data_IF_484408934183
#
_entry.id   IF_484408934183
#
_cell.length_a   1.000
_cell.length_b   1.000
_cell.length_c   1.000
_cell.angle_alpha   90.00
_cell.angle_beta   90.00
_cell.angle_gamma   90.00
#
_symmetry.space_group_name_H-M   'P 1'
#
loop_
_entity.id
_entity.type
_entity.pdbx_description
1 polymer ?
#
# COMPACT_ATOMS: atom_id res chain seq x y z
N UNK A 1 -15.13 7.35 -28.05
CA UNK A 1 -14.73 8.96 -28.65
C UNK A 1 -15.51 9.40 -30.41
N UNK A 2 -15.43 9.02 -31.47
CA UNK A 2 -15.94 8.77 -32.11
C UNK A 2 -17.67 9.24 -32.47
N UNK A 3 -18.04 8.34 -31.25
CA UNK A 3 -19.49 8.38 -31.10
C UNK A 3 -20.24 10.12 -30.65
N UNK A 4 -19.04 10.72 -29.86
CA UNK A 4 -19.54 12.03 -29.08
C UNK A 4 -18.25 13.07 -29.80
N UNK A 5 -17.44 12.69 -30.68
CA UNK A 5 -16.67 13.67 -31.45
C UNK A 5 -16.81 13.06 -33.09
N UNK A 6 -18.48 13.45 -33.71
CA UNK A 6 -18.31 12.86 -35.14
C UNK A 6 -17.76 13.34 -36.08
N UNK A 7 -16.70 13.27 -37.03
CA UNK A 7 -16.34 13.38 -37.87
C UNK A 7 -15.09 14.60 -37.40
N UNK A 8 -14.40 14.21 -36.38
CA UNK A 8 -13.43 14.75 -35.98
C UNK A 8 -11.85 14.24 -36.05
N UNK A 9 -12.05 12.38 -35.78
CA UNK A 9 -11.48 12.02 -36.09
C UNK A 9 -10.55 11.19 -37.39
N UNK A 10 -9.95 11.13 -37.93
CA UNK A 10 -9.68 10.75 -39.30
C UNK A 10 -8.97 9.39 -39.68
N UNK A 11 -8.47 8.71 -40.49
CA UNK A 11 -7.90 7.32 -41.06
C UNK A 11 -6.36 8.06 -40.56
N UNK A 12 -5.91 9.23 -40.57
CA UNK A 12 -4.96 9.21 -39.96
C UNK A 12 -4.53 9.17 -38.39
N UNK A 13 -5.49 8.89 -37.82
CA UNK A 13 -5.64 9.03 -36.33
C UNK A 13 -4.89 7.61 -35.88
N UNK A 14 -3.98 7.37 -35.17
CA UNK A 14 -3.51 6.12 -34.98
C UNK A 14 -2.93 5.53 -33.96
N UNK A 15 -2.78 6.52 -32.92
CA UNK A 15 -3.08 6.78 -31.09
C UNK A 15 -4.08 6.84 -30.58
N UNK A 16 -4.21 6.99 -28.87
CA UNK A 16 -4.91 7.61 -28.16
C UNK A 16 -4.52 9.18 -28.38
N UNK A 17 -3.21 9.60 -27.97
CA UNK A 17 -2.66 10.75 -28.03
C UNK A 17 -3.20 11.83 -29.47
N UNK A 18 -3.22 10.76 -30.42
CA UNK A 18 -3.74 11.40 -31.67
C UNK A 18 -5.06 12.44 -32.06
N UNK A 19 -5.90 11.12 -31.66
CA UNK A 19 -7.30 11.00 -30.82
C UNK A 19 -7.65 12.81 -30.13
N UNK A 20 -6.63 12.65 -29.59
CA UNK A 20 -7.38 13.92 -28.29
C UNK A 20 -6.22 15.20 -28.40
N UNK A 21 -5.16 15.36 -29.63
CA UNK A 21 -5.23 16.45 -29.80
C UNK A 21 -5.61 16.90 -30.91
N UNK A 22 -6.09 15.64 -31.60
CA UNK A 22 -7.32 16.63 -32.89
C UNK A 22 -8.35 16.89 -32.42
N UNK A 23 -9.43 16.28 -30.95
CA UNK A 23 -10.23 17.04 -30.74
C UNK A 23 -10.51 17.95 -29.85
N UNK A 24 -9.23 18.47 -29.20
CA UNK A 24 -9.12 19.72 -28.41
C UNK A 24 -9.13 20.92 -29.53
N UNK A 25 -8.08 20.51 -30.77
CA UNK A 25 -7.82 21.29 -31.58
C UNK A 25 -9.43 21.60 -32.86
N UNK A 26 -9.76 20.68 -32.37
CA UNK A 26 -11.15 21.23 -33.19
C UNK A 26 -12.20 21.56 -31.98
N UNK A 27 -12.41 21.42 -30.95
CA UNK A 27 -13.50 21.54 -29.96
C UNK A 27 -13.11 22.88 -28.88
N UNK A 28 -11.22 23.17 -28.76
CA UNK A 28 -10.90 23.97 -28.00
C UNK A 28 -10.65 23.21 -26.30
N UNK A 29 -11.24 22.61 -25.88
CA UNK A 29 -11.67 21.90 -24.12
C UNK A 29 -10.26 20.61 -24.42
N UNK A 30 -9.74 20.92 -23.11
CA UNK A 30 -8.73 20.17 -22.62
C UNK A 30 -9.52 18.82 -21.95
N UNK A 31 -8.79 17.72 -21.44
CA UNK A 31 -9.10 16.39 -21.00
C UNK A 31 -8.73 16.44 -19.76
N UNK A 32 -9.61 15.91 -18.68
CA UNK A 32 -9.18 15.22 -17.58
C UNK A 32 -8.79 13.72 -17.63
N UNK A 33 -7.58 13.04 -17.58
CA UNK A 33 -7.29 11.85 -17.70
C UNK A 33 -7.05 10.96 -16.23
N UNK A 34 -7.94 10.02 -16.06
CA UNK A 34 -8.03 9.27 -14.76
C UNK A 34 -7.43 7.94 -15.05
N UNK A 35 -6.47 7.10 -14.73
CA UNK A 35 -5.93 6.12 -14.90
C UNK A 35 -6.36 5.32 -13.24
N UNK A 36 -6.77 4.04 -13.40
CA UNK A 36 -7.13 3.51 -11.84
C UNK A 36 -6.25 2.61 -12.22
N UNK A 37 -4.87 1.68 -11.05
CA UNK A 37 -4.14 0.89 -11.23
C UNK A 37 -3.20 1.01 -12.25
N UNK A 38 -2.79 2.01 -12.41
CA UNK A 38 -1.60 2.07 -13.18
C UNK A 38 -0.37 1.14 -13.54
N UNK A 39 -0.17 0.55 -12.01
CA UNK A 39 0.71 -0.29 -12.40
C UNK A 39 0.62 -1.85 -12.51
N UNK A 40 -0.51 -1.77 -12.78
CA UNK A 40 -1.12 -3.33 -12.66
C UNK A 40 -0.64 -4.03 -13.58
N UNK A 41 -0.41 -4.03 -14.77
CA UNK A 41 0.92 -4.45 -15.88
C UNK A 41 2.47 -4.57 -15.37
N UNK A 42 2.71 -3.85 -14.45
CA UNK A 42 4.02 -3.87 -13.88
C UNK A 42 4.06 -4.63 -12.78
N UNK A 43 2.99 -4.85 -12.16
CA UNK A 43 3.47 -5.98 -10.74
C UNK A 43 2.74 -7.39 -11.07
N UNK A 44 2.04 -7.34 -12.82
CA UNK A 44 1.85 -8.76 -13.40
C UNK A 44 3.00 -9.33 -13.60
N UNK A 45 3.05 -10.28 -12.69
CA UNK A 45 4.07 -11.46 -12.87
C UNK A 45 4.30 -12.15 -14.22
N UNK A 46 2.84 -12.62 -15.39
CA UNK A 46 2.28 -12.91 -15.96
C UNK A 46 2.75 -12.14 -17.36
N UNK A 47 3.03 -10.59 -17.07
CA UNK A 47 3.17 -9.59 -18.11
C UNK A 47 4.65 -9.95 -18.52
N UNK A 48 4.81 -10.20 -20.17
CA UNK A 48 6.09 -10.40 -20.14
C UNK A 48 6.86 -9.10 -20.55
N UNK A 49 8.19 -8.91 -20.03
CA UNK A 49 9.03 -7.91 -20.87
C UNK A 49 8.32 -6.76 -21.64
N UNK A 50 8.46 -7.17 -22.73
CA UNK A 50 7.73 -6.59 -23.67
C UNK A 50 6.30 -5.57 -23.93
N UNK A 51 5.64 -6.64 -23.21
CA UNK A 51 4.10 -5.98 -22.72
C UNK A 51 4.22 -4.81 -22.06
N UNK A 52 5.22 -5.13 -20.91
CA UNK A 52 5.50 -3.86 -19.97
C UNK A 52 6.28 -2.48 -20.23
N UNK A 53 7.41 -2.95 -21.50
CA UNK A 53 7.88 -1.58 -22.02
C UNK A 53 7.26 -1.09 -23.04
N UNK A 54 6.18 -2.02 -23.77
CA UNK A 54 5.54 -0.82 -24.90
C UNK A 54 4.39 -0.75 -23.77
N UNK A 55 3.70 -1.14 -22.76
CA UNK A 55 2.76 -0.20 -21.94
C UNK A 55 3.50 1.49 -21.26
N UNK A 56 4.74 1.32 -20.98
CA UNK A 56 5.58 2.64 -20.55
C UNK A 56 5.39 3.53 -21.37
N UNK A 57 6.48 3.22 -22.51
CA UNK A 57 6.00 3.72 -24.05
C UNK A 57 5.07 4.60 -24.41
N UNK A 58 3.60 3.62 -24.15
CA UNK A 58 2.28 4.66 -24.11
C UNK A 58 2.13 5.45 -23.36
N UNK A 59 2.11 5.14 -22.21
CA UNK A 59 2.22 5.97 -20.81
C UNK A 59 3.02 7.63 -21.20
N UNK A 60 4.73 7.14 -21.54
CA UNK A 60 5.27 8.21 -22.44
C UNK A 60 4.88 8.97 -23.38
N UNK A 61 4.21 8.54 -24.68
CA UNK A 61 3.71 9.19 -25.39
C UNK A 61 2.33 9.72 -25.24
N UNK A 62 1.83 9.68 -23.94
CA UNK A 62 0.37 9.78 -23.32
C UNK A 62 0.90 11.12 -22.95
N UNK A 63 1.71 11.36 -22.06
CA UNK A 63 1.89 12.46 -20.81
C UNK A 63 3.55 13.02 -20.94
N UNK A 64 4.37 12.35 -21.64
CA UNK A 64 5.39 13.55 -21.59
C UNK A 64 5.96 14.78 -23.11
N UNK A 65 6.35 15.31 -22.61
CA UNK A 65 6.64 16.32 -23.71
C UNK A 65 5.72 17.50 -23.72
N UNK A 66 5.70 18.73 -24.73
CA UNK A 66 4.78 19.56 -24.66
C UNK A 66 3.47 19.57 -25.29
N UNK A 67 3.39 18.77 -26.35
CA UNK A 67 2.07 17.78 -27.07
C UNK A 67 0.73 17.80 -26.26
N UNK A 68 1.27 17.13 -25.16
CA UNK A 68 0.27 16.57 -23.92
C UNK A 68 -0.16 17.81 -23.27
N UNK A 69 0.64 18.62 -23.08
CA UNK A 69 0.10 20.11 -22.33
C UNK A 69 -1.20 20.88 -22.97
N UNK A 70 -1.25 20.49 -24.42
CA UNK A 70 -1.88 21.62 -24.71
C UNK A 70 -3.59 20.98 -24.93
N UNK A 71 -3.10 19.32 -24.84
CA UNK A 71 -4.91 19.13 -24.98
C UNK A 71 -5.00 18.01 -23.34
N UNK A 72 -4.20 18.45 -22.41
CA UNK A 72 -4.41 17.67 -20.96
C UNK A 72 -4.55 18.45 -19.94
N UNK A 73 -5.46 19.04 -19.47
CA UNK A 73 -5.76 19.64 -18.14
C UNK A 73 -5.29 19.05 -17.11
N UNK A 74 -5.46 17.95 -16.34
CA UNK A 74 -5.20 16.86 -15.24
C UNK A 74 -4.82 15.56 -16.19
N UNK A 75 -3.96 14.74 -14.95
CA UNK A 75 -3.96 13.92 -15.14
C UNK A 75 -4.03 13.05 -14.11
N UNK A 76 -4.50 12.20 -13.67
CA UNK A 76 -4.52 11.26 -11.59
C UNK A 76 -4.55 10.15 -12.45
N UNK A 77 -3.20 9.43 -12.14
CA UNK A 77 -2.96 8.02 -11.63
C UNK A 77 -3.17 7.47 -10.48
N UNK A 78 -3.55 6.20 -9.99
CA UNK A 78 -3.80 5.76 -8.65
C UNK A 78 -2.98 4.30 -9.06
N UNK A 79 -2.49 3.72 -8.02
CA UNK A 79 -1.65 2.50 -8.01
C UNK A 79 -1.01 1.79 -7.05
N UNK A 80 -0.53 0.66 -6.51
CA UNK A 80 0.15 0.76 -5.11
C UNK A 80 1.89 1.28 -5.30
N UNK A 81 2.24 1.05 -6.79
CA UNK A 81 4.02 0.98 -6.62
C UNK A 81 3.99 2.95 -7.28
N UNK A 82 5.08 3.32 -6.52
CA UNK A 82 5.67 4.60 -6.48
C UNK A 82 6.13 4.40 -8.15
N UNK A 83 6.71 5.73 -8.91
CA UNK A 83 7.07 5.61 -10.41
C UNK A 83 8.61 4.90 -10.02
N UNK A 84 8.94 3.63 -11.03
CA UNK A 84 10.41 3.47 -10.80
C UNK A 84 11.56 4.49 -10.77
N UNK A 85 12.46 4.22 -9.97
CA UNK A 85 13.54 4.79 -9.94
C UNK A 85 14.76 4.29 -10.83
N UNK A 86 14.36 4.21 -11.93
CA UNK A 86 15.61 3.71 -12.70
C UNK A 86 16.01 4.57 -14.17
N UNK A 87 17.30 4.10 -14.71
CA UNK A 87 17.58 4.85 -15.69
C UNK A 87 16.44 5.55 -16.99
N UNK A 88 15.38 4.29 -17.69
CA UNK A 88 14.12 5.12 -18.45
C UNK A 88 13.42 5.82 -17.50
N UNK A 89 13.74 5.97 -16.75
CA UNK A 89 12.40 6.94 -15.51
C UNK A 89 12.17 8.10 -15.56
N UNK A 90 12.68 8.97 -16.66
CA UNK A 90 12.04 9.72 -17.32
C UNK A 90 10.77 9.80 -17.68
N UNK A 91 10.32 8.80 -18.41
CA UNK A 91 8.82 8.55 -18.85
C UNK A 91 7.68 9.61 -18.13
N UNK A 92 7.74 9.49 -16.76
CA UNK A 92 6.77 10.20 -16.20
C UNK A 92 7.14 10.85 -15.34
N UNK A 93 8.59 11.08 -15.17
CA UNK A 93 8.77 12.28 -13.96
C UNK A 93 8.35 13.40 -14.06
N UNK A 94 7.03 14.08 -14.54
CA UNK A 94 6.08 15.02 -14.85
C UNK A 94 4.86 14.91 -13.80
N UNK A 95 5.15 13.86 -12.80
CA UNK A 95 3.92 13.53 -12.05
C UNK A 95 4.34 14.21 -10.53
N UNK A 96 3.68 14.25 -9.80
CA UNK A 96 3.66 14.38 -8.49
C UNK A 96 3.63 13.47 -7.58
N UNK A 97 4.25 12.87 -6.95
CA UNK A 97 4.51 11.34 -6.56
C UNK A 97 3.63 11.61 -5.06
N UNK A 98 2.14 10.57 -4.47
CA UNK A 98 1.32 10.60 -3.29
C UNK A 98 1.83 9.16 -2.87
N UNK A 99 2.33 8.69 -1.92
CA UNK A 99 3.13 7.58 -1.27
C UNK A 99 2.65 7.60 0.08
N UNK A 100 2.53 5.93 0.38
CA UNK A 100 2.67 5.44 1.65
C UNK A 100 3.38 6.53 2.78
N UNK A 101 4.95 6.67 2.21
CA UNK A 101 5.86 7.62 2.28
C UNK A 101 5.75 8.97 3.08
N UNK A 102 5.06 9.85 1.68
CA UNK A 102 4.75 10.93 1.74
C UNK A 102 3.59 11.13 0.89
N UNK A 103 2.49 11.91 1.76
CA UNK A 103 1.32 12.00 1.11
C UNK A 103 0.90 13.28 1.11
N UNK A 104 1.57 14.20 1.75
CA UNK A 104 1.82 15.40 1.52
C UNK A 104 0.18 15.93 1.86
N UNK A 105 -0.40 17.13 1.39
CA UNK A 105 -1.99 17.69 1.57
C UNK A 105 -2.95 15.92 0.91
N UNK A 106 -2.75 14.83 0.63
CA UNK A 106 -3.90 14.15 0.30
C UNK A 106 -3.87 12.96 0.94
N UNK A 107 -3.27 13.38 2.25
CA UNK A 107 -3.61 11.79 3.45
C UNK A 107 -5.42 12.05 3.69
N UNK A 108 -5.75 13.26 3.74
CA UNK A 108 -7.11 13.11 4.66
C UNK A 108 -8.38 12.95 3.35
N UNK A 109 -7.73 12.47 2.29
CA UNK A 109 -8.49 11.81 0.89
C UNK A 109 -8.14 10.38 0.45
N UNK A 110 -7.18 9.85 1.34
CA UNK A 110 -7.13 8.16 1.11
C UNK A 110 -7.63 7.41 1.60
N UNK A 111 -8.39 7.72 2.90
CA UNK A 111 -9.05 6.52 3.84
C UNK A 111 -10.06 7.85 4.66
N UNK A 112 -10.44 6.57 5.26
CA UNK A 112 -10.98 8.04 7.01
C UNK A 112 -10.64 8.39 7.47
N UNK A 113 -10.16 9.25 8.38
CA UNK A 113 -10.07 10.21 9.40
C UNK A 113 -10.37 9.98 10.70
N UNK A 114 -9.37 10.17 11.72
CA UNK A 114 -9.94 10.07 13.18
C UNK A 114 -11.69 10.86 13.49
N UNK A 115 -11.62 11.65 13.45
CA UNK A 115 -13.10 12.43 13.19
C UNK A 115 -13.83 11.42 12.70
N UNK A 116 -14.11 11.20 11.33
CA UNK A 116 -14.83 11.10 10.74
C UNK A 116 -15.52 9.30 10.90
N UNK A 117 -14.11 8.97 11.77
CA UNK A 117 -14.46 7.15 12.37
C UNK A 117 -15.10 7.43 13.75
N UNK A 118 -15.17 8.64 14.47
CA UNK A 118 -15.72 8.91 15.55
C UNK A 118 -17.35 8.84 15.72
N UNK A 119 -17.53 10.02 14.45
CA UNK A 119 -18.77 10.12 14.07
C UNK A 119 -19.40 8.93 13.61
N UNK A 120 -18.93 8.06 12.62
CA UNK A 120 -19.22 6.83 12.06
C UNK A 120 -19.91 5.36 13.47
N UNK A 121 -18.39 5.84 14.63
CA UNK A 121 -18.90 4.88 15.88
C UNK A 121 -20.22 5.55 16.20
N UNK A 122 -20.32 6.47 16.43
CA UNK A 122 -21.39 7.05 17.31
C UNK A 122 -23.07 6.66 16.52
N UNK A 123 -22.70 7.11 15.46
CA UNK A 123 -24.17 6.54 14.25
C UNK A 123 -24.26 4.92 14.55
N UNK A 124 -23.44 4.26 14.22
CA UNK A 124 -23.68 2.91 14.01
C UNK A 124 -23.89 1.97 15.61
N UNK A 125 -23.38 2.98 16.58
CA UNK A 125 -23.15 2.27 17.72
C UNK A 125 -22.13 1.59 17.89
N UNK A 126 -20.87 1.69 17.22
CA UNK A 126 -19.62 0.72 17.43
C UNK A 126 -18.58 1.39 18.51
N UNK A 127 -17.84 0.28 19.74
CA UNK A 127 -16.72 0.86 20.55
C UNK A 127 -15.86 1.51 19.70
N UNK A 128 -15.68 2.74 19.83
CA UNK A 128 -14.33 3.75 19.17
C UNK A 128 -12.83 2.78 19.59
N UNK A 129 -12.65 2.69 20.48
CA UNK A 129 -11.63 2.33 21.29
C UNK A 129 -11.21 0.83 20.78
N UNK A 130 -12.12 -0.30 20.30
CA UNK A 130 -11.80 -1.45 19.67
C UNK A 130 -11.69 -1.37 18.13
N UNK A 131 -12.78 0.01 17.49
CA UNK A 131 -12.29 0.17 16.23
C UNK A 131 -10.98 0.64 15.58
N UNK A 132 -10.57 1.50 16.80
CA UNK A 132 -8.99 2.35 16.98
C UNK A 132 -8.07 1.25 17.13
N UNK A 133 -7.88 0.21 17.66
CA UNK A 133 -7.26 -0.64 18.03
C UNK A 133 -7.43 -1.90 16.72
N UNK A 134 -8.21 -2.19 16.39
CA UNK A 134 -8.23 -3.04 14.97
C UNK A 134 -7.79 -2.20 13.96
N UNK A 135 -8.04 -0.82 13.40
CA UNK A 135 -8.11 -0.67 12.10
C UNK A 135 -7.17 0.99 11.93
N UNK A 136 -6.93 1.54 13.10
CA UNK A 136 -6.15 2.69 13.02
C UNK A 136 -4.55 2.40 12.49
N UNK A 137 -3.67 3.17 12.89
CA UNK A 137 -2.29 2.99 12.69
C UNK A 137 -1.19 4.05 11.46
N UNK A 138 -2.30 4.11 10.10
CA UNK A 138 -1.10 4.98 9.23
C UNK A 138 -1.90 6.49 9.85
N UNK A 139 -0.08 7.02 10.07
CA UNK A 139 -0.29 8.29 10.51
C UNK A 139 0.65 8.87 8.92
N UNK A 140 -0.30 9.63 8.55
CA UNK A 140 0.30 10.21 7.53
C UNK A 140 0.08 11.68 7.36
N UNK A 141 0.83 12.79 7.03
CA UNK A 141 1.45 13.90 6.93
C UNK A 141 0.33 14.90 8.26
N UNK A 142 0.15 14.37 9.86
CA UNK A 142 -0.11 14.70 10.56
C UNK A 142 -1.38 14.20 10.88
N UNK A 143 -2.95 13.29 9.96
CA UNK A 143 -3.24 12.37 9.91
C UNK A 143 -3.44 11.16 10.20
N UNK A 144 -3.93 10.79 11.45
CA UNK A 144 -4.70 9.36 11.97
C UNK A 144 -5.45 9.32 10.66
N UNK A 145 -5.24 7.86 9.69
CA UNK A 145 -5.56 7.53 8.43
C UNK A 145 -5.97 5.96 8.96
N UNK A 146 -7.45 5.76 8.40
CA UNK A 146 -8.02 4.41 8.71
C UNK A 146 -8.60 4.04 7.38
N UNK A 147 -8.31 2.95 7.04
CA UNK A 147 -8.21 1.83 5.93
C UNK A 147 -10.05 2.02 5.72
N UNK A 148 -10.45 2.90 4.31
CA UNK A 148 -11.89 2.56 4.05
C UNK A 148 -12.54 0.88 4.11
N UNK A 149 -11.89 0.14 3.42
CA UNK A 149 -13.04 -1.24 3.89
C UNK A 149 -13.11 -1.78 5.20
N UNK A 150 -12.18 -1.62 5.48
CA UNK A 150 -12.46 -2.38 6.86
C UNK A 150 -13.35 -1.37 8.17
N UNK A 151 -13.26 0.08 7.82
CA UNK A 151 -14.02 0.83 8.63
C UNK A 151 -16.00 0.50 7.74
N UNK A 152 -15.85 0.89 6.51
CA UNK A 152 -17.41 0.57 6.30
C UNK A 152 -17.60 -1.48 6.13
N UNK A 153 -16.68 -2.39 6.63
CA UNK A 153 -17.24 -3.21 7.20
C UNK A 153 -17.59 -3.59 8.84
N UNK A 154 -16.61 -3.01 9.64
CA UNK A 154 -17.16 -3.22 10.84
C UNK A 154 -18.49 -2.03 11.25
N UNK A 155 -18.48 -1.00 10.62
CA UNK A 155 -19.88 -0.37 10.63
C UNK A 155 -20.88 -1.00 10.19
N UNK A 156 -20.77 -1.82 9.18
CA UNK A 156 -22.05 -2.18 8.82
C UNK A 156 -22.26 -3.81 9.04
N UNK A 157 -21.14 -4.40 10.03
CA UNK A 157 -21.22 -5.93 10.18
C UNK A 157 -20.79 -6.27 11.41
N UNK A 158 -20.55 -4.97 12.37
CA UNK A 158 -20.42 -5.01 13.72
C UNK A 158 -19.51 -5.94 14.15
N UNK A 159 -18.63 -6.40 13.15
CA UNK A 159 -17.79 -7.68 13.74
C UNK A 159 -16.20 -7.17 13.92
N UNK A 160 -15.63 -7.67 14.99
CA UNK A 160 -13.94 -6.86 14.45
C UNK A 160 -13.47 -8.27 14.21
N UNK A 161 -12.70 -8.67 13.18
CA UNK A 161 -11.76 -9.36 12.54
C UNK A 161 -10.82 -8.31 11.13
N UNK A 162 -10.07 -9.65 11.06
CA UNK A 162 -9.65 -8.65 9.53
C UNK A 162 -10.37 -8.80 8.61
N UNK A 163 -10.49 -8.11 7.81
CA UNK A 163 -10.92 -7.35 6.55
C UNK A 163 -10.09 -7.40 5.10
N UNK A 164 -8.98 -7.24 5.28
CA UNK A 164 -7.83 -7.39 4.74
C UNK A 164 -7.68 -8.44 3.95
N UNK A 165 -7.62 -9.97 4.10
CA UNK A 165 -7.46 -10.88 3.80
C UNK A 165 -8.63 -11.51 2.81
N UNK A 166 -9.90 -10.97 2.79
CA UNK A 166 -10.56 -10.75 2.08
C UNK A 166 -10.67 -10.09 0.37
N UNK A 167 -9.12 -9.66 -0.12
CA UNK A 167 -8.98 -8.70 -1.02
C UNK A 167 -7.82 -10.04 -1.75
N UNK A 168 -7.45 -11.01 -1.20
CA UNK A 168 -6.21 -11.46 -1.90
C UNK A 168 -4.49 -10.93 -1.69
N UNK A 169 -4.35 -10.06 -0.98
CA UNK A 169 -3.59 -9.45 -0.39
C UNK A 169 -2.57 -10.61 0.40
N UNK A 170 -3.07 -11.93 1.09
CA UNK A 170 -2.17 -12.43 1.91
C UNK A 170 -1.46 -13.16 0.85
N UNK A 171 -1.44 -13.72 -0.48
CA UNK A 171 -0.56 -14.42 -1.45
C UNK A 171 0.38 -13.28 -1.60
N UNK A 172 0.66 -12.28 -1.74
CA UNK A 172 1.78 -11.63 -1.77
C UNK A 172 2.74 -11.42 -0.92
N UNK A 173 2.34 -11.18 0.40
CA UNK A 173 2.93 -11.31 1.85
C UNK A 173 3.92 -12.59 2.28
N UNK A 174 2.82 -13.71 1.69
CA UNK A 174 3.79 -15.53 1.76
C UNK A 174 5.41 -14.90 1.38
N UNK A 175 5.35 -14.57 0.09
CA UNK A 175 6.77 -15.05 -0.56
C UNK A 175 7.53 -13.61 -0.18
N UNK A 176 7.34 -12.65 0.05
CA UNK A 176 8.08 -11.55 0.45
C UNK A 176 8.90 -11.76 1.83
N UNK A 177 7.37 -12.16 2.72
CA UNK A 177 8.51 -12.30 4.26
C UNK A 177 9.57 -13.95 4.11
N UNK A 178 8.95 -14.49 3.54
CA UNK A 178 9.99 -15.64 3.52
C UNK A 178 11.21 -15.39 2.71
N UNK A 179 11.58 -14.75 1.82
CA UNK A 179 12.71 -14.03 1.34
C UNK A 179 14.02 -13.98 2.31
N UNK A 180 14.77 -14.78 2.34
CA UNK A 180 16.07 -15.58 3.41
C UNK A 180 16.66 -13.99 3.38
N UNK A 181 16.54 -12.86 3.63
CA UNK A 181 17.62 -11.90 3.64
C UNK A 181 17.76 -11.74 5.10
N UNK A 182 19.35 -11.49 5.65
CA UNK A 182 19.51 -11.23 6.44
C UNK A 182 19.00 -10.07 6.99
N UNK A 183 18.38 -10.62 8.55
CA UNK A 183 17.71 -10.37 9.76
C UNK A 183 16.31 -9.71 9.38
N UNK A 184 15.90 -9.69 8.25
CA UNK A 184 14.55 -9.67 7.84
C UNK A 184 13.30 -10.46 9.04
N UNK A 185 13.76 -12.14 9.30
CA UNK A 185 12.72 -12.12 10.03
C UNK A 185 13.24 -11.92 11.43
N UNK A 186 14.00 -11.38 11.66
CA UNK A 186 14.03 -10.83 13.43
C UNK A 186 13.47 -9.34 12.97
N UNK A 187 13.57 -8.90 11.81
CA UNK A 187 12.44 -7.45 11.79
C UNK A 187 10.91 -7.80 12.21
N UNK A 188 10.62 -8.53 11.31
CA UNK A 188 9.16 -8.55 11.18
C UNK A 188 8.96 -9.50 12.60
N UNK A 189 9.44 -10.54 13.22
CA UNK A 189 9.47 -10.93 14.66
C UNK A 189 9.12 -9.52 16.17
N UNK A 190 10.51 -8.69 15.45
CA UNK A 190 10.14 -7.44 16.66
C UNK A 190 9.11 -6.76 16.64
N UNK A 191 8.53 -6.45 15.26
CA UNK A 191 7.49 -6.04 14.83
C UNK A 191 6.10 -6.49 15.50
N UNK A 192 6.00 -7.31 15.21
CA UNK A 192 4.77 -8.50 16.05
C UNK A 192 5.23 -8.16 17.39
N UNK A 193 6.24 -8.18 17.82
CA UNK A 193 6.02 -8.34 19.66
C UNK A 193 5.69 -6.53 20.06
N UNK A 194 5.72 -5.71 18.80
CA UNK A 194 4.97 -4.03 19.28
C UNK A 194 6.31 -3.49 18.86
N UNK A 195 7.46 -3.71 18.65
CA UNK A 195 8.55 -2.51 18.79
C UNK A 195 8.69 -2.18 17.13
N UNK A 196 9.23 -1.00 16.73
CA UNK A 196 9.29 -0.54 15.64
C UNK A 196 10.92 -0.94 15.16
N UNK A 197 11.09 -1.17 13.70
CA UNK A 197 12.48 -1.34 13.26
C UNK A 197 13.18 -0.38 12.68
N UNK A 198 14.30 -0.05 12.18
CA UNK A 198 14.66 1.04 11.74
C UNK A 198 14.75 0.27 10.45
N UNK A 199 14.32 1.35 9.30
CA UNK A 199 14.58 0.70 7.78
C UNK A 199 14.64 1.94 6.78
N UNK A 200 15.59 1.83 6.14
CA UNK A 200 16.36 2.40 5.02
C UNK A 200 15.12 2.67 3.61
N UNK A 201 14.35 3.28 3.34
CA UNK A 201 13.78 3.23 2.21
C UNK A 201 13.92 3.72 1.45
N UNK A 202 15.19 4.56 1.22
CA UNK A 202 15.53 4.88 -0.08
C UNK A 202 16.68 3.97 -0.72
N UNK A 203 16.73 2.54 -0.70
CA UNK A 203 17.17 1.46 -1.22
C UNK A 203 16.42 0.74 -2.16
N UNK A 204 14.80 0.58 -1.95
CA UNK A 204 13.91 0.39 -3.03
C UNK A 204 13.72 1.24 -4.18
N UNK A 205 14.09 0.57 -5.18
CA UNK A 205 13.94 1.02 -6.57
C UNK A 205 12.53 0.94 -6.89
N UNK A 206 11.50 0.65 -5.94
CA UNK A 206 9.87 1.11 -6.86
C UNK A 206 9.70 -0.38 -7.58
N UNK A 207 10.69 -1.29 -7.88
CA UNK A 207 10.56 -2.36 -8.20
C UNK A 207 10.95 -3.56 -7.84
N UNK A 208 9.30 -4.67 -7.55
CA UNK A 208 9.65 -6.14 -6.99
C UNK A 208 10.29 -6.76 -7.30
N UNK A 209 10.73 -7.23 -8.66
CA UNK A 209 11.96 -7.69 -9.30
C UNK A 209 12.88 -7.82 -8.76
N UNK A 210 13.17 -6.49 -8.26
CA UNK A 210 14.47 -5.66 -7.79
C UNK A 210 14.45 -6.20 -6.18
N UNK A 211 13.96 -6.53 -5.26
CA UNK A 211 14.55 -6.11 -4.04
C UNK A 211 15.64 -7.45 -3.82
N UNK A 212 16.38 -6.64 -3.05
CA UNK A 212 17.55 -7.08 -2.92
C UNK A 212 18.27 -6.82 -1.45
N UNK A 213 17.48 -6.67 -0.73
CA UNK A 213 17.76 -6.28 1.04
C UNK A 213 16.29 -6.38 1.70
N UNK A 214 16.37 -6.84 3.50
CA UNK A 214 15.30 -6.66 4.18
C UNK A 214 14.55 -5.44 3.93
N UNK A 215 15.57 -3.96 3.97
CA UNK A 215 14.94 -2.67 3.86
C UNK A 215 13.77 -2.89 2.21
N UNK A 216 14.28 -3.17 1.50
CA UNK A 216 13.74 -3.37 0.20
C UNK A 216 11.93 -3.81 0.23
N UNK A 217 12.21 -5.43 1.27
CA UNK A 217 11.08 -5.98 1.52
C UNK A 217 10.15 -4.90 2.11
N UNK A 218 10.83 -4.08 3.77
CA UNK A 218 10.05 -3.36 4.24
C UNK A 218 9.35 -2.79 3.84
N UNK A 219 10.10 -1.98 3.15
CA UNK A 219 9.47 -0.70 2.36
C UNK A 219 8.71 -1.10 1.32
N UNK A 220 8.20 -2.17 0.42
CA UNK A 220 7.48 -2.73 -0.09
C UNK A 220 6.11 -2.95 0.81
N UNK A 221 6.82 -3.54 1.63
CA UNK A 221 5.01 -3.93 2.50
C UNK A 221 4.60 -2.71 3.22
N UNK A 222 5.67 -1.53 3.40
CA UNK A 222 4.79 -0.24 3.39
C UNK A 222 3.90 0.33 2.44
N UNK A 223 4.00 0.68 0.74
CA UNK A 223 3.53 0.94 -0.20
C UNK A 223 2.54 -0.43 -0.18
N UNK A 224 2.43 -1.92 0.34
CA UNK A 224 1.12 -2.28 0.25
C UNK A 224 0.28 -2.26 1.37
N UNK A 225 0.98 -1.38 2.15
CA UNK A 225 -0.22 -1.23 3.50
C UNK A 225 0.23 -1.96 4.98
N UNK A 226 0.82 -3.24 4.78
CA UNK A 226 1.04 -3.73 5.22
C UNK A 226 1.74 -3.41 6.72
N UNK A 227 2.81 -2.19 6.76
CA UNK A 227 3.40 -1.73 7.37
C UNK A 227 2.86 -0.30 7.53
N UNK A 228 3.28 0.28 8.54
CA UNK A 228 3.20 1.74 9.12
C UNK A 228 4.59 2.07 9.04
N UNK A 229 4.86 3.52 8.73
CA UNK A 229 6.08 4.05 9.01
C UNK A 229 6.27 5.56 9.47
N UNK A 230 7.23 5.52 10.45
CA UNK A 230 6.88 6.74 11.30
C UNK A 230 8.63 7.41 10.40
N UNK A 231 8.34 8.76 9.94
CA UNK A 231 9.38 9.53 9.03
C UNK A 231 10.41 10.18 10.20
N UNK A 232 10.17 9.85 11.20
CA UNK A 232 10.81 10.87 12.43
C UNK A 232 11.98 10.36 12.84
N UNK A 233 11.23 8.96 13.48
CA UNK A 233 12.55 7.96 13.39
C UNK A 233 13.19 7.43 12.68
N UNK A 234 12.17 7.17 11.08
CA UNK A 234 12.74 6.34 9.95
C UNK A 234 12.50 4.87 10.43
N UNK A 235 11.16 4.67 11.31
CA UNK A 235 11.24 2.99 11.70
C UNK A 235 9.72 2.94 10.82
N UNK A 236 9.67 1.80 10.49
CA UNK A 236 8.52 0.35 10.19
C UNK A 236 7.93 0.02 11.42
N UNK A 237 6.28 -0.12 11.32
CA UNK A 237 5.64 -0.98 12.50
C UNK A 237 4.47 -1.87 11.76
N UNK A 238 3.93 -2.09 12.94
CA UNK A 238 2.95 -3.20 12.37
C UNK A 238 1.54 -2.34 12.78
N UNK A 239 0.55 -1.50 12.08
CA UNK A 239 -0.19 -0.51 12.20
C UNK A 239 -1.37 -0.52 13.20
N UNK A 240 -1.95 -2.17 13.22
CA UNK A 240 -2.68 -2.24 13.61
C UNK A 240 -3.17 -4.11 13.98
N UNK A 241 -4.18 -4.17 14.93
CA UNK A 241 -4.34 -5.91 14.92
C UNK A 241 -5.34 -6.72 13.90
N UNK A 242 -5.71 -5.71 12.63
CA UNK A 242 -6.23 -6.32 11.11
C UNK A 242 -4.91 -7.20 11.10
N UNK A 243 -3.88 -5.95 10.61
CA UNK A 243 -2.84 -6.23 10.09
C UNK A 243 -1.52 -7.23 10.63
N UNK A 244 -1.65 -7.38 12.31
CA UNK A 244 -0.92 -7.89 13.15
C UNK A 244 -1.57 -9.64 12.50
N UNK A 245 -2.72 -9.48 12.81
CA UNK A 245 -3.40 -11.15 12.27
C UNK A 245 -2.41 -11.20 10.92
N UNK A 246 -2.91 -10.81 9.84
CA UNK A 246 -2.78 -11.18 8.44
C UNK A 246 -0.86 -11.75 8.81
N UNK A 247 -0.05 -11.00 9.19
CA UNK A 247 1.26 -11.22 9.32
C UNK A 247 1.51 -12.90 10.06
N UNK A 248 0.66 -12.41 11.47
CA UNK A 248 0.92 -14.16 12.13
C UNK A 248 0.35 -15.11 11.27
N UNK A 249 -0.24 -15.02 10.72
CA UNK A 249 -0.76 -16.31 9.39
C UNK A 249 0.16 -15.85 8.75
N UNK A 250 0.91 -15.26 7.64
CA UNK A 250 2.01 -15.58 6.84
C UNK A 250 2.96 -15.87 7.40
N UNK A 251 3.37 -16.04 8.53
CA UNK A 251 4.62 -16.33 9.15
C UNK A 251 4.42 -17.80 9.60
N UNK A 252 2.94 -18.05 9.73
CA UNK A 252 2.64 -19.50 10.14
C UNK A 252 2.72 -20.62 8.95
N UNK A 253 2.38 -19.87 7.54
CA UNK A 253 2.53 -20.53 6.78
C UNK A 253 3.42 -20.78 6.03
N UNK A 254 4.75 -20.15 6.42
CA UNK A 254 5.78 -20.62 5.91
C UNK A 254 6.70 -20.88 6.70
N UNK A 255 6.65 -21.77 7.50
CA UNK A 255 7.20 -22.77 8.54
C UNK A 255 7.91 -21.96 9.75
N UNK A 256 7.75 -20.61 9.96
CA UNK A 256 8.40 -20.37 11.33
C UNK A 256 7.91 -21.12 12.74
N UNK A 257 7.38 -22.23 12.82
CA UNK A 257 6.29 -22.41 14.09
C UNK A 257 7.21 -22.55 15.17
N UNK A 258 8.51 -22.63 15.05
CA UNK A 258 9.42 -22.54 16.20
C UNK A 258 9.39 -21.12 16.87
N UNK A 259 9.97 -20.31 15.93
CA UNK A 259 9.53 -18.98 16.75
C UNK A 259 8.29 -17.81 17.24
N UNK A 260 6.97 -18.86 16.36
CA UNK A 260 5.58 -18.71 16.53
C UNK A 260 5.55 -19.21 18.17
N UNK A 261 6.00 -20.43 18.08
CA UNK A 261 5.66 -21.00 19.97
C UNK A 261 6.55 -20.04 20.68
N UNK A 262 7.90 -19.82 20.56
CA UNK A 262 8.54 -18.70 21.79
C UNK A 262 7.98 -17.67 21.91
N UNK A 263 7.67 -16.55 20.77
CA UNK A 263 6.67 -15.34 20.52
C UNK A 263 5.65 -16.14 21.50
N UNK A 264 4.77 -16.93 21.23
CA UNK A 264 3.34 -17.27 21.97
C UNK A 264 3.47 -17.46 23.84
N UNK A 265 4.99 -18.41 23.95
CA UNK A 265 5.35 -18.52 25.45
C UNK A 265 6.13 -17.75 25.90
N UNK A 266 6.71 -16.49 25.08
CA UNK A 266 6.64 -15.24 25.82
C UNK A 266 5.48 -14.32 26.50
N UNK A 267 4.92 -14.31 25.00
CA UNK A 267 3.50 -13.38 25.68
C UNK A 267 2.69 -14.11 27.18
N UNK A 268 2.94 -15.61 26.95
CA UNK A 268 1.49 -15.93 28.04
C UNK A 268 2.65 -15.48 29.26
N UNK A 269 3.86 -15.70 29.75
CA UNK A 269 4.86 -15.46 30.22
C UNK A 269 4.36 -14.19 30.77
N UNK A 270 4.62 -12.77 30.00
CA UNK A 270 4.31 -11.78 30.13
C UNK A 270 3.09 -11.35 30.94
N UNK A 271 1.93 -12.10 30.15
CA UNK A 271 0.53 -11.86 30.56
C UNK A 271 0.48 -12.70 32.32
N UNK A 272 1.10 -13.53 32.37
CA UNK A 272 0.94 -14.21 33.99
C UNK A 272 2.02 -13.82 34.71
N UNK A 273 3.02 -13.17 34.43
CA UNK A 273 3.89 -11.84 35.26
C UNK A 273 2.94 -10.64 35.50
N UNK A 274 2.52 -9.89 34.46
CA UNK A 274 1.18 -8.76 35.00
C UNK A 274 0.07 -8.80 35.67
N UNK A 275 -0.51 -10.41 35.62
CA UNK A 275 -1.78 -10.81 36.37
C UNK A 275 -0.78 -11.72 37.79
N UNK A 276 0.50 -11.05 38.43
CA UNK A 276 1.01 -11.59 39.17
C UNK A 276 0.65 -13.39 39.40
N UNK A 277 0.50 -14.23 38.23
CA UNK A 277 0.01 -15.47 38.64
C UNK A 277 1.65 -16.36 38.71
N UNK A 278 1.88 -16.60 39.99
CA UNK A 278 3.55 -16.92 40.32
C UNK A 278 3.64 -18.41 40.14
N UNK A 279 1.80 -19.00 39.96
CA UNK A 279 1.97 -20.63 39.53
C UNK A 279 2.60 -20.77 37.69
N UNK A 280 1.59 -19.85 37.04
CA UNK A 280 2.10 -19.82 35.42
C UNK A 280 3.20 -19.06 35.25
N UNK A 281 4.12 -18.14 36.43
CA UNK A 281 5.55 -18.09 36.06
C UNK A 281 6.29 -19.06 36.03
N UNK A 282 6.14 -19.39 37.21
CA UNK A 282 6.71 -20.90 37.55
C UNK A 282 6.85 -21.97 36.41
N UNK A 283 5.82 -22.35 36.00
CA UNK A 283 5.28 -23.33 34.93
C UNK A 283 6.04 -23.35 33.58
N UNK A 284 6.65 -22.02 33.59
CA UNK A 284 7.41 -21.51 31.96
C UNK A 284 8.70 -21.51 32.06
N UNK A 285 9.09 -21.65 33.28
CA UNK A 285 10.90 -21.91 33.48
C UNK A 285 11.52 -23.58 33.19
N UNK A 286 10.72 -24.36 33.07
CA UNK A 286 10.93 -25.61 32.58
C UNK A 286 10.78 -25.82 31.24
#
# INVERSE_FOLDING_TARGET
MEAYYPNILTEKTTSLPDALSQINTAVGKKFIIIIDEWDVLIRDESANAKVQKDYINFLRGMFKGTEPTKYILLAYLTGILPIRKEKTQSALNNFDEFTMLQAYGLAPYVGFTENEVKILCDKYGRDYEKVKKWYDGYFLDGYQIYNPRAVVSVMTKGKFRSYWSETGSYEVVVPLISMNYDGLKTAIIEMLSGAEVAVNTATFKNDPAKIASKDDVITYLIHLGYLGYNEDSETAFIPNEEIRQELITAVKSSNWNELIGFQEESRKLLMATLAMDTKRVAAQKE
#
